data_IF_848162112139
#
_entry.id   IF_848162112139
#
_cell.length_a   1.000
_cell.length_b   1.000
_cell.length_c   1.000
_cell.angle_alpha   90.00
_cell.angle_beta   90.00
_cell.angle_gamma   90.00
#
_symmetry.space_group_name_H-M   'P 1'
#
loop_
_entity.id
_entity.type
_entity.pdbx_description
1 polymer ?
#
# COMPACT_ATOMS: atom_id res chain seq x y z
N UNK A 1 2.63 -31.40 -29.60
CA UNK A 1 1.17 -31.25 -28.25
C UNK A 1 0.81 -30.52 -27.20
N UNK A 2 0.83 -29.86 -26.97
CA UNK A 2 1.10 -28.72 -26.02
C UNK A 2 0.47 -29.23 -24.86
N UNK A 3 0.49 -30.48 -23.99
CA UNK A 3 -0.33 -30.87 -22.79
C UNK A 3 -0.97 -29.43 -21.74
N UNK A 4 -2.00 -29.69 -21.68
CA UNK A 4 -2.98 -28.77 -21.02
C UNK A 4 -2.39 -29.02 -19.28
N UNK A 5 -1.98 -27.86 -18.54
CA UNK A 5 -1.77 -28.12 -17.36
C UNK A 5 -2.73 -27.64 -16.51
N UNK A 6 -3.30 -28.85 -15.38
CA UNK A 6 -4.71 -28.52 -14.67
C UNK A 6 -4.03 -28.13 -13.51
N UNK A 7 -4.30 -27.11 -12.80
CA UNK A 7 -3.87 -26.43 -11.47
C UNK A 7 -5.55 -26.38 -11.00
N UNK A 8 -5.13 -26.90 -9.49
CA UNK A 8 -6.47 -27.87 -8.69
C UNK A 8 -5.76 -26.59 -7.41
N UNK A 9 -6.24 -25.76 -6.88
CA UNK A 9 -6.57 -24.75 -5.60
C UNK A 9 -7.08 -25.21 -4.32
N UNK A 10 -6.40 -25.23 -3.48
CA UNK A 10 -7.33 -25.54 -2.06
C UNK A 10 -8.74 -24.78 -1.90
N UNK A 11 -9.53 -25.50 -1.57
CA UNK A 11 -11.27 -25.00 -1.76
C UNK A 11 -11.35 -23.84 -0.73
N UNK A 12 -10.56 -23.47 0.58
CA UNK A 12 -10.34 -22.32 1.13
C UNK A 12 -8.93 -21.20 0.86
N UNK A 13 -8.86 -21.21 -0.79
CA UNK A 13 -7.89 -20.60 -1.80
C UNK A 13 -8.67 -18.77 -1.98
N UNK A 14 -10.04 -19.02 -1.58
CA UNK A 14 -10.74 -17.83 -1.76
C UNK A 14 -10.66 -17.04 -0.83
N UNK A 15 -9.80 -17.13 0.54
CA UNK A 15 -9.55 -16.32 1.68
C UNK A 15 -8.24 -15.31 1.13
N UNK A 16 -7.32 -16.26 0.32
CA UNK A 16 -6.03 -15.73 0.01
C UNK A 16 -6.63 -14.26 -1.19
N UNK A 17 -7.39 -15.00 -2.16
CA UNK A 17 -7.83 -13.70 -3.02
C UNK A 17 -8.26 -12.65 -2.30
N UNK A 18 -9.05 -12.84 -1.44
CA UNK A 18 -9.68 -11.86 -0.73
C UNK A 18 -8.76 -11.04 -0.16
N UNK A 19 -7.45 -11.20 0.66
CA UNK A 19 -6.67 -10.73 1.10
C UNK A 19 -5.95 -9.81 0.17
N UNK A 20 -5.69 -10.56 -1.12
CA UNK A 20 -5.09 -9.94 -2.13
C UNK A 20 -5.97 -8.66 -3.15
N UNK A 21 -7.37 -9.00 -3.21
CA UNK A 21 -8.44 -7.92 -3.46
C UNK A 21 -8.46 -6.21 -2.51
N UNK A 22 -8.18 -7.15 -1.26
CA UNK A 22 -8.07 -6.14 -0.61
C UNK A 22 -6.89 -4.85 -0.63
N UNK A 23 -5.77 -5.34 -0.93
CA UNK A 23 -4.43 -4.40 -1.41
C UNK A 23 -5.31 -3.20 -2.51
N UNK A 24 -6.24 -3.69 -3.34
CA UNK A 24 -6.36 -2.50 -4.20
C UNK A 24 -7.46 -1.41 -3.54
N UNK A 25 -8.29 -1.65 -2.61
CA UNK A 25 -8.96 -0.78 -1.39
C UNK A 25 -8.14 0.00 -1.08
N UNK A 26 -7.21 -0.39 -0.22
CA UNK A 26 -5.36 0.54 0.00
C UNK A 26 -4.32 1.08 -0.76
N UNK A 27 -4.06 1.16 -2.25
CA UNK A 27 -3.67 1.22 -2.70
C UNK A 27 -4.55 2.96 -3.23
N UNK A 28 -5.97 2.42 -3.73
CA UNK A 28 -7.35 3.41 -4.34
C UNK A 28 -6.86 4.98 -2.58
N UNK A 29 -6.70 4.06 -1.01
CA UNK A 29 -6.55 4.82 0.19
C UNK A 29 -5.21 6.02 0.11
N UNK A 30 -4.63 5.09 -0.43
CA UNK A 30 -3.10 5.84 -0.36
C UNK A 30 -2.77 6.98 -1.55
N UNK A 31 -3.61 6.80 -2.65
CA UNK A 31 -3.68 7.52 -4.42
C UNK A 31 -4.60 8.63 -3.39
N UNK A 32 -5.93 8.88 -2.43
CA UNK A 32 -6.29 10.03 -2.32
C UNK A 32 -5.83 10.73 -1.08
N UNK A 33 -5.20 10.08 -0.63
CA UNK A 33 -4.18 10.91 0.39
C UNK A 33 -3.53 11.97 -0.24
N UNK A 34 -2.20 11.00 -1.24
CA UNK A 34 -1.38 11.95 -1.84
C UNK A 34 -2.29 12.97 -2.56
N UNK A 35 -3.13 12.73 -3.23
CA UNK A 35 -4.09 13.64 -4.34
C UNK A 35 -4.60 14.53 -3.61
N UNK A 36 -5.14 14.53 -2.10
CA UNK A 36 -5.92 15.27 -1.25
C UNK A 36 -4.43 16.72 -0.80
N UNK A 37 -3.43 16.20 -0.57
CA UNK A 37 -2.30 16.65 0.10
C UNK A 37 -1.44 17.60 -1.07
N UNK A 38 -1.56 16.89 -1.97
CA UNK A 38 -1.13 17.64 -3.00
C UNK A 38 -2.04 18.60 -3.41
N UNK A 39 -3.20 19.04 -3.89
CA UNK A 39 -4.27 19.45 -4.10
C UNK A 39 -4.02 20.84 -2.99
N UNK A 40 -3.56 20.10 -1.45
CA UNK A 40 -3.77 21.32 -1.04
C UNK A 40 -2.07 22.11 -0.47
N UNK A 41 -1.65 21.46 -0.84
CA UNK A 41 -0.08 22.23 -1.16
C UNK A 41 0.02 23.33 -2.69
N UNK A 42 -0.52 23.23 -3.45
CA UNK A 42 -0.42 23.89 -4.57
C UNK A 42 0.51 23.07 -5.28
N UNK A 43 1.05 22.74 -5.65
CA UNK A 43 2.00 21.68 -6.49
C UNK A 43 1.63 21.19 -7.41
N UNK A 44 1.60 21.70 -8.57
CA UNK A 44 1.35 21.75 -9.86
C UNK A 44 2.49 20.19 -10.29
N UNK A 45 1.60 19.22 -11.11
CA UNK A 45 2.30 18.10 -11.99
C UNK A 45 3.03 19.11 -12.68
N UNK A 46 4.12 18.45 -13.29
CA UNK A 46 4.80 16.83 -12.90
C UNK A 46 5.76 16.99 -11.53
N UNK A 47 5.89 17.75 -11.21
CA UNK A 47 6.14 17.80 -9.44
C UNK A 47 6.02 16.63 -9.00
N UNK A 48 7.39 15.37 -8.50
CA UNK A 48 6.64 14.42 -7.86
C UNK A 48 7.09 14.22 -6.38
N UNK A 49 8.15 15.62 -5.60
CA UNK A 49 8.10 15.73 -4.69
C UNK A 49 8.73 17.23 -4.71
N UNK A 50 8.31 18.17 -3.30
CA UNK A 50 8.21 19.02 -2.74
C UNK A 50 9.85 19.35 -2.54
N UNK A 51 10.19 19.67 -3.37
CA UNK A 51 11.73 20.24 -2.65
C UNK A 51 12.07 20.58 -1.29
N UNK A 52 12.98 20.22 -1.03
CA UNK A 52 13.65 20.07 0.46
C UNK A 52 13.32 21.46 1.26
N UNK A 53 13.88 22.62 0.77
CA UNK A 53 13.90 23.74 1.09
C UNK A 53 12.18 24.43 1.28
N UNK A 54 11.35 23.76 0.25
CA UNK A 54 10.23 24.46 0.49
C UNK A 54 9.25 23.46 1.24
N UNK A 55 9.38 22.36 1.18
CA UNK A 55 8.93 21.19 2.52
C UNK A 55 9.18 21.84 4.11
N UNK A 56 10.61 22.26 4.23
CA UNK A 56 11.00 22.73 5.49
C UNK A 56 10.77 24.04 5.79
N UNK A 57 9.46 24.67 4.93
CA UNK A 57 8.88 26.14 5.05
C UNK A 57 7.49 26.12 4.93
N UNK A 58 7.06 25.43 4.01
CA UNK A 58 5.49 24.87 4.42
C UNK A 58 5.30 23.63 4.71
N UNK A 59 4.36 23.67 5.83
CA UNK A 59 3.78 22.59 6.07
C UNK A 59 2.96 21.92 5.14
N UNK A 60 2.17 22.56 3.91
CA UNK A 60 1.74 21.89 2.98
C UNK A 60 2.08 20.90 1.97
N UNK A 61 3.81 21.49 1.22
CA UNK A 61 4.30 20.38 0.59
C UNK A 61 5.15 19.62 1.75
N UNK A 62 4.79 19.92 3.28
CA UNK A 62 6.41 18.53 4.06
C UNK A 62 4.56 17.20 3.98
N UNK A 63 3.48 17.77 4.20
CA UNK A 63 2.19 16.84 4.17
C UNK A 63 2.19 15.91 2.71
N UNK A 64 2.27 16.98 1.95
CA UNK A 64 2.29 16.03 0.71
C UNK A 64 3.56 15.22 0.52
N UNK A 65 5.12 15.66 0.61
CA UNK A 65 6.05 15.03 0.64
C UNK A 65 5.77 13.29 1.43
N UNK A 66 4.98 13.86 2.71
CA UNK A 66 4.62 12.54 3.61
C UNK A 66 3.47 11.50 2.94
N UNK A 67 2.58 12.33 2.48
CA UNK A 67 1.60 11.28 1.56
C UNK A 67 2.27 10.47 0.60
N UNK A 68 2.90 11.14 -0.12
CA UNK A 68 3.66 10.77 -1.37
C UNK A 68 4.67 9.36 -0.76
N UNK A 69 5.47 9.34 0.60
CA UNK A 69 6.64 8.81 0.40
C UNK A 69 5.67 7.81 0.89
N UNK A 70 4.35 7.85 1.77
CA UNK A 70 3.79 6.54 2.47
C UNK A 70 3.13 5.65 1.01
N UNK A 71 2.45 6.50 -0.26
CA UNK A 71 1.90 5.56 -0.83
C UNK A 71 3.43 5.11 -2.11
N UNK A 72 4.48 5.54 -1.94
CA UNK A 72 5.08 5.10 -2.51
C UNK A 72 6.07 3.84 -1.62
N UNK A 73 5.90 4.10 -0.36
CA UNK A 73 6.61 2.93 0.52
C UNK A 73 5.24 2.01 0.10
N UNK A 74 4.17 1.70 0.22
CA UNK A 74 3.07 0.77 -0.23
C UNK A 74 3.81 0.04 -1.38
N UNK A 75 3.83 0.78 -2.36
CA UNK A 75 4.05 0.43 -3.78
C UNK A 75 5.43 -0.54 -3.65
N UNK A 76 6.03 -0.03 -3.10
CA UNK A 76 7.42 -0.82 -3.44
C UNK A 76 7.05 -1.84 -2.72
N UNK A 77 6.37 -2.41 -1.72
CA UNK A 77 6.39 -3.65 -0.85
C UNK A 77 4.94 -4.35 -1.11
N UNK A 78 4.08 -3.76 -2.44
CA UNK A 78 2.71 -4.64 -2.81
C UNK A 78 3.25 -5.61 -3.51
N UNK A 79 4.37 -5.00 -4.69
CA UNK A 79 4.84 -6.94 -5.32
C UNK A 79 5.25 -7.93 -4.44
N UNK A 80 6.46 -7.72 -3.60
CA UNK A 80 6.75 -8.69 -2.93
C UNK A 80 5.81 -9.43 -2.10
N UNK A 81 4.71 -8.77 -1.23
CA UNK A 81 3.97 -9.22 -0.46
C UNK A 81 2.92 -9.78 -2.03
N UNK A 82 2.31 -9.74 -3.21
CA UNK A 82 1.69 -10.20 -3.54
C UNK A 82 1.97 -11.87 -3.74
N UNK A 83 3.27 -11.52 -4.67
CA UNK A 83 4.46 -12.92 -4.50
C UNK A 83 4.52 -13.94 -3.80
N UNK A 84 4.32 -13.14 -2.19
CA UNK A 84 4.31 -13.88 -1.42
C UNK A 84 3.23 -15.19 -1.06
N UNK A 85 2.25 -13.98 -0.17
CA UNK A 85 0.30 -14.65 0.11
C UNK A 85 0.38 -15.39 -1.17
N UNK A 86 0.39 -15.32 -2.54
CA UNK A 86 -0.33 -16.16 -3.33
C UNK A 86 0.48 -17.49 -3.36
N UNK A 87 1.98 -17.59 -3.32
CA UNK A 87 2.62 -18.40 -3.31
C UNK A 87 2.42 -19.31 -1.75
N UNK A 88 2.55 -18.82 -0.79
CA UNK A 88 2.50 -19.14 0.58
C UNK A 88 0.68 -20.23 0.31
N UNK A 89 -0.30 -19.32 0.26
CA UNK A 89 -1.60 -19.46 0.01
C UNK A 89 -1.74 -20.51 -0.40
N UNK A 90 -1.42 -21.73 -1.62
CA UNK A 90 -1.27 -22.73 -2.18
C UNK A 90 -0.51 -23.80 -1.08
N UNK A 91 -0.32 -23.62 -0.28
CA UNK A 91 0.30 -24.60 0.80
C UNK A 91 -0.87 -24.55 2.12
N UNK A 92 -0.94 -22.94 2.78
CA UNK A 92 -1.38 -22.39 3.55
C UNK A 92 -2.73 -21.72 3.83
N UNK A 93 -3.78 -22.11 2.99
CA UNK A 93 -4.44 -20.57 2.44
C UNK A 93 -5.15 -20.05 4.01
N UNK A 94 -5.44 -20.46 4.47
CA UNK A 94 -6.37 -19.53 6.01
C UNK A 94 -4.79 -19.01 6.63
N UNK A 95 -3.67 -19.71 7.46
CA UNK A 95 -2.80 -18.36 7.43
C UNK A 95 -2.32 -17.09 6.78
N UNK A 96 -2.01 -17.85 5.52
CA UNK A 96 -1.62 -16.77 4.78
C UNK A 96 -2.91 -15.82 4.69
N UNK A 97 -3.81 -16.31 4.38
CA UNK A 97 -4.95 -15.02 4.20
C UNK A 97 -5.11 -14.35 5.51
N UNK A 98 -4.98 -14.82 6.64
CA UNK A 98 -4.66 -13.83 8.15
C UNK A 98 -3.71 -13.09 8.41
N UNK A 99 -2.56 -13.44 7.46
CA UNK A 99 -1.34 -12.61 7.65
C UNK A 99 -1.38 -11.82 6.46
N UNK A 100 -2.19 -11.93 5.36
CA UNK A 100 -2.48 -11.03 4.47
C UNK A 100 -3.89 -9.55 5.00
N UNK A 101 -4.45 -10.18 6.06
CA UNK A 101 -5.11 -9.32 6.14
C UNK A 101 -4.70 -8.20 7.25
N UNK A 102 -3.77 -9.22 8.35
CA UNK A 102 -3.02 -8.12 8.96
C UNK A 102 -2.05 -7.04 8.23
N UNK A 103 -1.50 -7.58 7.04
CA UNK A 103 -0.80 -7.03 6.90
C UNK A 103 -1.79 -5.82 5.97
N UNK A 104 -2.53 -6.00 5.35
CA UNK A 104 -3.21 -5.05 4.46
C UNK A 104 -3.75 -3.57 6.17
N UNK A 105 -4.66 -4.21 7.08
CA UNK A 105 -4.61 -3.40 8.09
C UNK A 105 -3.61 -2.40 8.82
N UNK A 106 -2.24 -3.57 8.79
CA UNK A 106 -1.52 -2.33 9.08
C UNK A 106 -0.69 -1.41 8.19
N UNK A 107 -0.99 -1.38 6.84
CA UNK A 107 -1.06 -0.60 6.05
C UNK A 107 -1.58 0.64 5.82
N UNK A 108 -2.80 0.06 6.47
CA UNK A 108 -3.89 1.20 6.86
C UNK A 108 -3.73 2.24 8.01
N UNK A 109 -2.89 1.89 8.71
CA UNK A 109 -2.73 2.54 9.97
C UNK A 109 -1.28 3.01 9.50
N UNK A 110 -0.12 2.59 9.29
CA UNK A 110 1.18 3.46 8.70
C UNK A 110 0.82 4.31 7.67
N UNK A 111 -0.46 4.96 6.84
CA UNK A 111 -0.59 5.36 6.19
C UNK A 111 -1.14 6.43 6.38
N UNK A 112 -2.15 6.34 7.43
CA UNK A 112 -3.14 7.18 8.60
C UNK A 112 -2.00 7.94 9.57
N UNK A 113 -0.79 7.19 10.31
CA UNK A 113 -0.27 7.58 11.16
C UNK A 113 1.25 8.67 10.16
N UNK A 114 1.47 8.43 9.04
CA UNK A 114 2.39 8.54 8.73
C UNK A 114 1.86 10.17 7.85
N UNK A 115 0.79 10.32 7.05
CA UNK A 115 0.18 11.21 6.82
C UNK A 115 0.50 11.99 7.89
N UNK A 116 -0.46 11.99 9.32
CA UNK A 116 -0.46 12.84 10.00
C UNK A 116 0.24 13.26 10.89
N UNK A 117 1.15 12.29 11.44
CA UNK A 117 2.44 12.91 12.07
C UNK A 117 3.83 12.53 11.60
N UNK A 118 3.77 12.60 10.13
CA UNK A 118 4.89 12.35 9.07
C UNK A 118 5.93 11.47 9.62
N UNK A 119 7.19 11.26 9.26
CA UNK A 119 7.92 10.18 9.80
C UNK A 119 8.11 9.53 11.20
N UNK A 120 7.41 10.24 12.11
CA UNK A 120 7.36 9.80 13.40
C UNK A 120 5.82 8.81 13.65
N UNK A 121 5.12 8.94 12.43
CA UNK A 121 3.93 8.28 12.34
C UNK A 121 4.20 6.92 11.71
N UNK A 122 4.63 6.24 11.93
CA UNK A 122 4.89 5.11 11.04
C UNK A 122 4.85 3.87 11.84
N UNK A 123 4.74 4.06 13.25
CA UNK A 123 4.64 3.21 14.29
C UNK A 123 3.49 3.17 15.31
N UNK A 124 2.50 4.26 14.83
CA UNK A 124 1.21 3.96 15.81
C UNK A 124 0.05 3.43 15.55
#
# INVERSE_FOLDING_TARGET
>A
MSAAITLTLPGDYGYVLLAAASSFFLQTYHMVLSAKARKESGLMYPIAYAESQVAAKDPKAYAFNCAQRAQTNFTENLTPFLGALLIAGLKYPIPSAGLGAGWVFSRFIYASGYTTFGPKGRGV
#
